data_IF_944981096725
#
_entry.id   IF_944981096725
#
_cell.length_a   1.000
_cell.length_b   1.000
_cell.length_c   1.000
_cell.angle_alpha   90.00
_cell.angle_beta   90.00
_cell.angle_gamma   90.00
#
_symmetry.space_group_name_H-M   'P 1'
#
loop_
_entity.id
_entity.type
_entity.pdbx_description
1 polymer ?
#
# COMPACT_ATOMS: atom_id res chain seq x y z
N UNK A 1 -2.50 -15.09 7.54
CA UNK A 1 -1.80 -14.18 8.03
C UNK A 1 -2.25 -12.56 7.43
N UNK A 2 -2.23 -11.72 8.06
CA UNK A 2 -2.61 -10.12 7.75
C UNK A 2 -1.16 -9.32 7.47
N UNK A 3 -1.00 -8.29 7.47
CA UNK A 3 0.17 -7.36 7.47
C UNK A 3 -0.11 -6.30 7.22
N UNK A 4 0.48 -5.36 7.89
CA UNK A 4 0.01 -4.09 7.32
C UNK A 4 1.30 -2.78 6.76
N UNK A 5 1.09 -2.29 5.87
CA UNK A 5 2.14 -1.49 5.03
C UNK A 5 1.70 0.01 5.18
N UNK A 6 2.77 0.80 5.97
CA UNK A 6 2.01 1.97 5.80
C UNK A 6 3.26 2.67 5.05
N UNK A 7 2.38 3.79 3.50
CA UNK A 7 3.44 4.25 2.24
C UNK A 7 3.36 5.66 2.97
N UNK A 8 4.62 6.39 3.36
CA UNK A 8 4.54 7.87 3.00
C UNK A 8 3.48 8.96 2.23
N UNK A 9 3.53 9.98 3.00
CA UNK A 9 3.18 10.86 1.74
C UNK A 9 3.67 11.38 0.21
N UNK A 10 2.91 11.13 -0.66
CA UNK A 10 3.32 11.72 -1.68
C UNK A 10 2.51 13.33 -1.67
N UNK A 11 2.28 14.14 -2.30
CA UNK A 11 1.82 15.26 -2.95
C UNK A 11 0.91 14.63 -4.24
N UNK A 12 1.45 13.67 -4.77
CA UNK A 12 0.63 13.80 -6.44
C UNK A 12 0.35 12.51 -5.79
N UNK A 13 -0.90 12.60 -6.70
CA UNK A 13 -1.92 11.45 -6.77
C UNK A 13 -1.18 10.20 -7.34
N UNK A 14 -0.63 10.65 -8.65
CA UNK A 14 0.10 9.72 -9.73
C UNK A 14 0.92 8.97 -8.75
N UNK A 15 1.92 9.62 -7.67
CA UNK A 15 3.62 9.01 -7.28
C UNK A 15 2.31 8.34 -6.47
N UNK A 16 1.65 8.76 -5.31
CA UNK A 16 1.08 7.75 -4.60
C UNK A 16 0.38 6.63 -5.40
N UNK A 17 -0.40 6.48 -5.96
CA UNK A 17 -0.60 5.66 -6.69
C UNK A 17 0.08 4.56 -7.52
N UNK A 18 1.42 4.60 -7.97
CA UNK A 18 2.45 4.49 -8.46
C UNK A 18 2.97 3.08 -6.95
N UNK A 19 3.50 3.91 -5.75
CA UNK A 19 3.88 3.44 -4.64
C UNK A 19 2.68 2.64 -4.35
N UNK A 20 1.74 2.75 -4.41
CA UNK A 20 0.77 1.36 -3.90
C UNK A 20 1.20 0.21 -4.75
N UNK A 21 1.00 0.71 -6.09
CA UNK A 21 1.14 -0.35 -7.04
C UNK A 21 2.45 -1.41 -6.60
N UNK A 22 3.69 -0.37 -6.86
CA UNK A 22 4.78 -1.21 -6.48
C UNK A 22 4.76 -2.14 -5.30
N UNK A 23 4.37 -1.76 -4.07
CA UNK A 23 4.69 -2.25 -2.72
C UNK A 23 3.77 -3.57 -2.83
N UNK A 24 2.37 -3.25 -3.74
CA UNK A 24 1.33 -4.74 -3.75
C UNK A 24 2.37 -5.47 -4.77
N UNK A 25 3.01 -4.96 -5.86
CA UNK A 25 3.78 -5.97 -6.56
C UNK A 25 4.93 -6.35 -6.28
N UNK A 26 5.26 -5.93 -5.44
CA UNK A 26 6.38 -6.96 -4.15
C UNK A 26 6.09 -8.01 -3.37
N UNK A 27 5.03 -7.38 -2.67
CA UNK A 27 4.44 -8.18 -1.59
C UNK A 27 3.51 -9.49 -2.30
N UNK A 28 3.45 -9.21 -3.23
CA UNK A 28 3.29 -10.38 -4.26
C UNK A 28 3.64 -11.46 -4.38
N UNK A 29 4.84 -10.73 -4.89
CA UNK A 29 6.42 -12.21 -4.77
C UNK A 29 6.59 -12.61 -3.88
N UNK A 30 5.89 -11.84 -1.94
CA UNK A 30 5.85 -13.14 -1.51
C UNK A 30 4.78 -13.47 -0.44
N UNK A 31 3.68 -13.98 -1.53
CA UNK A 31 2.58 -14.61 -1.45
C UNK A 31 1.61 -13.24 -0.86
N UNK A 32 1.71 -12.76 -0.86
CA UNK A 32 0.80 -11.44 0.12
C UNK A 32 -0.09 -11.45 -1.47
N UNK A 33 -1.22 -10.97 -0.95
CA UNK A 33 -2.26 -10.29 -1.85
C UNK A 33 -3.14 -8.47 -1.18
N UNK A 34 -3.08 -7.67 -1.83
CA UNK A 34 -3.87 -6.67 -1.37
C UNK A 34 -5.05 -6.63 -0.87
N UNK A 35 -5.81 -6.41 0.16
CA UNK A 35 -6.74 -6.67 0.01
C UNK A 35 -7.51 -5.16 0.48
N UNK A 36 -7.16 -4.67 0.86
CA UNK A 36 -7.56 -2.79 0.95
C UNK A 36 -6.63 -1.91 1.37
N UNK A 37 -6.70 -0.69 0.95
CA UNK A 37 -6.13 0.14 1.51
C UNK A 37 -6.61 1.49 1.78
N UNK A 38 -6.56 2.23 2.62
CA UNK A 38 -6.85 3.68 3.04
C UNK A 38 -6.14 4.44 3.41
N UNK A 39 -6.46 5.75 2.62
CA UNK A 39 -5.95 7.08 2.64
C UNK A 39 -5.80 8.00 4.24
N UNK A 40 -5.07 8.16 4.38
CA UNK A 40 -5.16 9.08 5.81
C UNK A 40 -4.97 10.81 5.32
N UNK A 41 -5.97 11.64 6.10
CA UNK A 41 -5.80 13.28 5.87
C UNK A 41 -4.72 13.42 6.23
N UNK A 42 -3.71 13.43 6.54
CA UNK A 42 -2.62 13.28 6.84
C UNK A 42 -1.68 13.29 5.91
N UNK A 43 -2.06 12.27 5.06
CA UNK A 43 -1.24 11.73 3.86
C UNK A 43 -0.13 10.90 4.09
N UNK A 44 -0.72 9.62 4.69
CA UNK A 44 -0.08 8.51 4.81
C UNK A 44 -1.40 7.47 3.96
N UNK A 45 -0.74 6.32 3.34
CA UNK A 45 -1.50 5.22 2.73
C UNK A 45 -1.11 4.12 4.27
N UNK A 46 -2.48 3.25 4.56
CA UNK A 46 -1.62 1.97 4.81
C UNK A 46 -2.74 0.95 4.80
N UNK A 47 -1.91 0.26 3.95
CA UNK A 47 -2.25 -1.10 3.43
C UNK A 47 -2.20 -2.26 3.89
N UNK A 48 -3.38 -2.78 3.68
CA UNK A 48 -3.47 -4.35 3.91
C UNK A 48 -3.42 -5.61 3.42
N UNK A 49 -2.63 -6.72 3.67
CA UNK A 49 -2.13 -7.48 2.59
C UNK A 49 -2.60 -9.01 3.88
N UNK A 50 -2.97 -9.92 2.92
CA UNK A 50 -3.41 -11.19 3.50
C UNK A 50 -2.84 -12.43 2.57
N UNK A 51 -2.08 -13.18 3.58
CA UNK A 51 -1.14 -14.14 2.70
C UNK A 51 -1.93 -15.78 3.28
#
# INVERSE_FOLDING_TARGET
MYKSVVIEYCPKADNMARKIEDKANEMEKEGYQLLTFSIIITAKAILIFKK
#
